data_IF_430403599273
#
_entry.id   IF_430403599273
#
_cell.length_a   1.000
_cell.length_b   1.000
_cell.length_c   1.000
_cell.angle_alpha   90.00
_cell.angle_beta   90.00
_cell.angle_gamma   90.00
#
_symmetry.space_group_name_H-M   'P 1'
#
loop_
_entity.id
_entity.type
_entity.pdbx_description
1 polymer ?
#
# COMPACT_ATOMS: atom_id res chain seq x y z
N UNK A 1 29.65 -7.63 -22.12
CA UNK A 1 28.65 -7.83 -20.59
C UNK A 1 29.64 -7.48 -19.35
N UNK A 2 29.03 -6.27 -18.92
CA UNK A 2 29.73 -6.48 -17.60
C UNK A 2 29.07 -7.53 -16.83
N UNK A 3 30.28 -8.72 -15.76
CA UNK A 3 29.36 -9.61 -15.27
C UNK A 3 29.35 -8.57 -14.01
N UNK A 4 27.95 -8.68 -14.03
CA UNK A 4 27.01 -8.54 -12.67
C UNK A 4 27.97 -9.17 -11.69
N UNK A 5 28.15 -8.01 -11.14
CA UNK A 5 28.80 -8.61 -9.67
C UNK A 5 27.84 -9.49 -8.54
N UNK A 6 28.09 -10.74 -8.29
CA UNK A 6 27.49 -11.43 -7.61
C UNK A 6 26.70 -10.77 -6.05
N UNK A 7 26.13 -10.10 -6.20
CA UNK A 7 25.11 -9.61 -4.90
C UNK A 7 25.25 -11.03 -4.14
N UNK A 8 25.81 -10.83 -3.04
CA UNK A 8 25.63 -11.93 -2.05
C UNK A 8 24.86 -11.20 -1.15
N UNK A 9 23.24 -12.35 -1.14
CA UNK A 9 22.25 -12.16 -0.79
C UNK A 9 22.41 -12.08 1.15
N UNK A 10 22.94 -10.65 1.55
CA UNK A 10 22.41 -10.50 2.71
C UNK A 10 21.57 -10.14 3.45
N UNK A 11 20.84 -11.16 4.54
CA UNK A 11 19.62 -10.71 5.04
C UNK A 11 19.24 -8.68 4.94
N UNK A 12 18.09 -8.81 4.38
CA UNK A 12 17.71 -7.61 4.32
C UNK A 12 17.48 -6.61 6.20
N UNK A 13 17.78 -5.16 6.34
CA UNK A 13 17.62 -4.85 7.58
C UNK A 13 16.12 -4.57 7.72
N UNK A 14 15.52 -5.27 8.73
CA UNK A 14 13.67 -4.30 8.95
C UNK A 14 14.39 -2.85 9.55
N UNK A 15 13.39 -2.05 9.35
CA UNK A 15 13.17 -1.12 10.50
C UNK A 15 11.94 -0.85 11.44
N UNK A 16 11.77 0.21 11.93
CA UNK A 16 10.54 0.60 12.87
C UNK A 16 9.51 1.55 12.44
N UNK A 17 8.58 1.08 12.46
CA UNK A 17 7.08 1.81 11.82
C UNK A 17 7.31 3.52 12.27
N UNK A 18 6.43 4.36 11.67
CA UNK A 18 6.06 5.75 12.44
C UNK A 18 5.32 5.41 13.59
N UNK A 19 4.70 4.34 13.76
CA UNK A 19 3.82 3.85 14.99
C UNK A 19 4.93 3.82 16.36
N UNK A 20 5.77 2.86 15.70
CA UNK A 20 6.96 2.91 16.71
C UNK A 20 7.65 3.62 17.29
N UNK A 21 7.97 4.89 16.17
CA UNK A 21 8.69 6.40 16.43
C UNK A 21 7.56 7.33 17.29
N UNK A 22 6.59 7.07 16.86
CA UNK A 22 5.61 7.87 17.91
C UNK A 22 5.73 7.68 19.11
N UNK A 23 5.36 5.82 19.65
CA UNK A 23 5.30 5.59 20.60
C UNK A 23 6.63 5.99 21.64
N UNK A 24 7.42 5.62 20.76
CA UNK A 24 9.50 6.24 21.62
C UNK A 24 9.36 7.45 22.00
N UNK A 25 8.85 8.58 21.36
CA UNK A 25 8.71 9.80 21.68
C UNK A 25 7.59 10.28 22.25
N UNK A 26 6.73 9.72 22.45
CA UNK A 26 5.27 9.96 23.50
C UNK A 26 5.58 9.42 25.17
N UNK A 27 6.43 8.27 24.62
CA UNK A 27 7.14 7.77 26.15
C UNK A 27 8.38 8.68 26.92
N UNK A 28 8.93 8.95 25.99
CA UNK A 28 9.99 10.23 26.55
C UNK A 28 9.92 11.06 26.79
N UNK A 29 8.98 11.73 26.37
CA UNK A 29 8.07 13.18 26.56
C UNK A 29 7.34 13.02 27.98
N UNK A 30 6.44 11.82 28.13
CA UNK A 30 5.79 11.84 29.22
C UNK A 30 6.93 10.86 30.50
N UNK A 31 7.65 10.51 30.61
CA UNK A 31 8.92 10.13 31.27
C UNK A 31 9.16 11.26 31.68
N UNK A 32 9.46 12.29 30.93
CA UNK A 32 10.74 13.68 31.27
C UNK A 32 9.59 14.63 32.27
N UNK A 33 8.15 14.42 32.02
CA UNK A 33 6.96 14.58 32.69
C UNK A 33 6.69 14.67 34.15
N UNK A 34 6.93 13.50 34.07
CA UNK A 34 6.37 12.43 35.61
C UNK A 34 7.30 12.53 36.52
N UNK A 35 8.56 12.26 35.97
CA UNK A 35 9.67 11.77 36.48
C UNK A 35 11.44 12.99 36.59
N UNK A 36 10.92 13.84 35.69
CA UNK A 36 12.09 14.85 35.53
C UNK A 36 13.07 14.10 34.76
N UNK A 37 13.01 12.69 34.85
CA UNK A 37 14.28 12.09 33.62
C UNK A 37 14.62 12.12 32.59
N UNK A 38 15.45 12.62 31.82
CA UNK A 38 15.31 12.83 30.78
C UNK A 38 16.59 11.61 29.99
N UNK A 39 16.05 11.27 28.93
CA UNK A 39 17.02 9.64 28.68
C UNK A 39 17.50 10.30 27.13
N UNK A 40 18.77 9.83 26.69
CA UNK A 40 18.89 9.81 25.18
C UNK A 40 18.76 8.47 24.29
N UNK A 41 17.62 7.39 24.94
CA UNK A 41 17.05 6.61 24.30
C UNK A 41 15.89 5.99 25.14
N UNK A 42 14.87 5.27 24.19
CA UNK A 42 13.42 4.77 25.05
C UNK A 42 13.33 3.39 24.38
N UNK A 43 13.03 2.30 25.34
CA UNK A 43 12.86 1.35 25.18
C UNK A 43 11.31 1.28 25.33
N UNK A 44 10.92 0.70 23.69
CA UNK A 44 9.30 0.44 23.79
C UNK A 44 8.85 -1.04 23.43
N UNK A 45 7.87 -1.76 23.82
CA UNK A 45 7.55 -2.89 23.74
C UNK A 45 6.55 -2.86 22.02
N UNK A 46 7.09 -3.76 21.52
CA UNK A 46 5.89 -4.31 20.02
C UNK A 46 4.96 -4.91 20.17
N UNK A 47 4.17 -4.51 19.34
CA UNK A 47 2.70 -5.74 19.48
C UNK A 47 2.80 -7.13 19.87
N UNK A 48 4.10 -7.55 19.71
CA UNK A 48 3.99 -9.17 19.65
C UNK A 48 5.36 -9.42 20.81
N UNK A 49 5.44 -8.02 21.67
CA UNK A 49 6.17 -8.17 22.57
C UNK A 49 7.71 -8.50 22.62
N UNK A 50 8.18 -7.99 21.27
CA UNK A 50 9.58 -7.66 21.55
C UNK A 50 9.84 -6.34 21.93
N UNK A 51 10.83 -6.03 23.06
CA UNK A 51 11.26 -4.92 23.17
C UNK A 51 12.16 -4.43 21.85
N UNK A 52 12.30 -2.95 21.38
CA UNK A 52 13.64 -2.25 20.25
C UNK A 52 13.70 -1.11 21.27
N UNK A 53 14.97 -0.46 21.51
CA UNK A 53 15.44 0.58 21.86
C UNK A 53 15.63 1.47 20.37
N UNK A 54 15.07 2.61 20.33
CA UNK A 54 15.35 3.98 19.84
C UNK A 54 16.05 5.04 20.96
N UNK A 55 17.11 5.55 19.69
CA UNK A 55 17.82 6.89 20.17
C UNK A 55 16.77 7.77 19.75
N UNK A 56 16.96 9.25 20.70
CA UNK A 56 15.81 10.51 20.70
C UNK A 56 16.87 11.64 20.16
N UNK A 57 16.58 12.40 18.86
CA UNK A 57 17.26 13.32 18.88
C UNK A 57 17.17 13.98 19.58
N UNK A 58 16.57 14.41 20.69
CA UNK A 58 16.07 15.53 21.84
C UNK A 58 14.44 14.88 22.46
N UNK A 59 15.12 15.68 23.92
CA UNK A 59 13.67 15.14 24.96
C UNK A 59 13.90 16.40 25.69
N UNK A 60 13.39 17.49 25.76
CA UNK A 60 12.82 18.73 26.63
C UNK A 60 11.73 18.93 27.49
N UNK A 61 11.72 19.64 28.56
CA UNK A 61 10.13 20.39 28.95
C UNK A 61 10.46 21.59 27.73
N UNK A 62 9.00 22.31 27.49
CA UNK A 62 8.70 23.01 26.64
C UNK A 62 7.22 23.89 27.37
N UNK A 63 7.77 24.92 28.39
CA UNK A 63 6.63 25.40 29.44
C UNK A 63 5.69 23.80 30.12
N UNK A 64 4.71 23.88 29.79
CA UNK A 64 3.87 22.78 31.14
C UNK A 64 3.64 21.11 30.17
N UNK A 65 4.38 21.04 29.31
CA UNK A 65 5.15 20.18 28.45
C UNK A 65 5.65 19.46 28.28
N UNK A 66 6.29 18.39 27.75
CA UNK A 66 7.42 17.68 27.41
C UNK A 66 7.46 17.67 25.64
N UNK A 67 9.00 17.50 25.01
CA UNK A 67 8.86 17.21 23.73
C UNK A 67 9.83 16.13 23.30
N UNK A 68 9.89 15.04 22.65
CA UNK A 68 10.98 14.26 22.23
C UNK A 68 10.77 14.40 20.68
N UNK A 69 11.65 13.83 20.23
CA UNK A 69 12.10 13.52 18.56
C UNK A 69 13.04 12.27 18.36
N UNK A 70 12.47 11.55 17.30
CA UNK A 70 13.41 10.50 16.69
C UNK A 70 13.31 10.80 15.36
N UNK A 71 14.55 10.23 14.29
CA UNK A 71 14.59 9.71 13.21
C UNK A 71 14.59 8.22 12.36
N UNK A 72 13.46 8.50 12.09
CA UNK A 72 12.73 7.05 11.33
C UNK A 72 14.31 6.32 10.52
N UNK A 73 14.10 4.83 11.13
CA UNK A 73 14.80 4.10 10.28
C UNK A 73 13.86 2.86 9.73
N UNK A 74 13.90 3.24 8.65
CA UNK A 74 12.95 1.88 7.55
C UNK A 74 13.16 0.59 7.25
N UNK A 75 15.01 0.70 7.82
CA UNK A 75 16.14 -0.32 7.94
C UNK A 75 16.43 -0.32 5.91
N UNK A 76 15.72 -1.41 5.56
CA UNK A 76 16.40 -0.98 3.86
C UNK A 76 14.84 -1.35 2.55
N UNK A 77 14.01 -1.08 3.54
CA UNK A 77 12.73 -0.30 2.79
C UNK A 77 12.99 0.77 2.18
N UNK A 78 12.44 0.55 0.90
CA UNK A 78 12.39 2.28 0.22
C UNK A 78 11.13 3.14 0.57
N UNK A 79 11.03 3.62 1.87
CA UNK A 79 9.83 3.87 2.42
C UNK A 79 10.56 5.15 2.30
N UNK A 80 9.58 5.89 1.99
CA UNK A 80 9.56 7.87 1.62
C UNK A 80 9.62 8.24 3.29
N UNK A 81 9.28 7.59 4.40
CA UNK A 81 9.38 8.18 5.90
C UNK A 81 10.93 8.14 6.34
N UNK A 82 11.94 6.93 5.86
CA UNK A 82 12.83 6.98 5.91
C UNK A 82 13.90 8.11 6.41
N UNK A 83 14.44 8.26 7.26
CA UNK A 83 15.03 9.40 7.82
C UNK A 83 13.93 10.78 8.21
N UNK A 84 12.75 10.63 8.54
CA UNK A 84 11.73 11.48 8.80
C UNK A 84 11.85 11.81 10.61
N UNK A 85 11.96 12.73 10.59
CA UNK A 85 11.93 13.66 12.07
C UNK A 85 10.56 13.36 12.50
N UNK A 86 10.13 12.39 13.16
CA UNK A 86 9.26 12.11 14.34
C UNK A 86 9.45 12.50 15.34
N UNK A 87 8.03 13.73 16.05
CA UNK A 87 8.36 13.98 17.49
C UNK A 87 6.94 14.20 18.03
N UNK A 88 6.85 13.84 19.25
CA UNK A 88 5.53 13.91 20.03
C UNK A 88 5.72 15.20 21.13
N UNK A 89 4.22 15.92 21.20
CA UNK A 89 4.22 16.98 22.33
C UNK A 89 3.19 16.58 23.31
N UNK A 90 3.69 16.08 24.80
CA UNK A 90 2.52 15.16 25.61
C UNK A 90 2.48 16.76 27.00
N UNK A 91 1.30 16.56 27.06
CA UNK A 91 0.86 17.70 27.95
C UNK A 91 -0.22 16.30 29.18
N UNK A 92 0.39 16.80 30.15
CA UNK A 92 -0.71 15.91 31.55
C UNK A 92 -1.97 16.68 31.70
N UNK A 93 -3.05 15.67 31.66
CA UNK A 93 -4.51 16.31 32.03
C UNK A 93 -5.08 15.76 33.24
N UNK A 94 -5.90 16.47 34.13
CA UNK A 94 -6.73 16.15 35.04
C UNK A 94 -7.30 14.34 34.54
N UNK A 95 -8.37 14.16 33.92
CA UNK A 95 -8.62 13.09 33.54
C UNK A 95 -7.97 11.85 32.94
N UNK A 96 -8.57 10.94 33.46
CA UNK A 96 -7.81 10.04 32.56
C UNK A 96 -7.96 9.52 31.13
N UNK A 97 -6.90 8.46 30.69
CA UNK A 97 -6.95 8.64 29.09
C UNK A 97 -6.49 9.20 27.97
N UNK A 98 -6.17 8.94 26.74
CA UNK A 98 -5.14 9.51 26.26
C UNK A 98 -5.62 10.36 24.80
N UNK A 99 -5.99 11.29 24.68
CA UNK A 99 -6.33 12.56 24.01
C UNK A 99 -5.31 12.46 22.47
N UNK A 100 -5.15 11.90 21.38
CA UNK A 100 -4.77 12.15 20.14
C UNK A 100 -4.95 13.78 19.72
N UNK A 101 -3.54 13.68 19.05
CA UNK A 101 -3.89 15.37 18.27
C UNK A 101 -3.42 15.14 16.87
N UNK A 102 -3.97 15.11 15.67
CA UNK A 102 -2.27 15.73 14.41
C UNK A 102 -2.10 17.14 14.50
N UNK A 103 -0.48 16.91 15.01
CA UNK A 103 0.29 17.82 14.62
C UNK A 103 0.77 18.41 13.46
N UNK A 104 1.84 19.27 13.33
CA UNK A 104 2.31 19.29 12.16
C UNK A 104 3.05 18.25 11.16
N UNK A 105 2.53 17.94 10.44
CA UNK A 105 3.01 16.87 9.09
C UNK A 105 2.17 15.52 9.38
N UNK A 106 1.23 15.61 10.32
CA UNK A 106 0.01 14.19 10.39
C UNK A 106 -0.91 14.40 9.70
N UNK A 107 -1.25 13.92 9.37
CA UNK A 107 -2.79 14.13 8.40
C UNK A 107 -3.97 13.84 8.94
N UNK A 108 -4.99 14.56 8.44
CA UNK A 108 -6.71 14.18 9.35
C UNK A 108 -6.99 13.36 7.95
N UNK A 109 -8.72 12.52 9.04
CA UNK A 109 -9.07 11.87 8.08
C UNK A 109 -10.36 12.69 7.21
N UNK A 110 -10.73 12.89 5.93
CA UNK A 110 -11.20 13.69 5.67
C UNK A 110 -12.70 13.25 4.65
N UNK A 111 -12.44 12.12 4.30
CA UNK A 111 -13.06 10.93 4.11
C UNK A 111 -13.38 9.64 4.89
N UNK A 112 -14.55 9.26 5.04
CA UNK A 112 -15.20 7.63 4.74
C UNK A 112 -14.43 6.68 4.28
N UNK A 113 -14.23 5.39 5.05
CA UNK A 113 -13.86 4.15 4.29
C UNK A 113 -12.48 3.91 5.00
N UNK A 114 -12.15 4.57 5.66
CA UNK A 114 -10.74 4.45 6.65
C UNK A 114 -11.40 3.36 7.75
N UNK A 115 -10.54 3.14 8.41
CA UNK A 115 -10.80 2.58 10.03
C UNK A 115 -10.98 3.69 11.08
N UNK A 116 -10.51 4.75 10.78
CA UNK A 116 -10.53 6.24 11.57
C UNK A 116 -11.71 6.83 10.82
N UNK A 117 -11.94 7.95 11.91
CA UNK A 117 -12.94 8.52 11.64
C UNK A 117 -12.80 9.50 10.77
N UNK A 118 -13.93 10.42 10.02
CA UNK A 118 -13.67 11.50 9.53
C UNK A 118 -13.72 12.56 11.03
N UNK A 119 -12.23 13.64 10.89
CA UNK A 119 -12.15 14.45 11.37
C UNK A 119 -10.97 13.89 12.33
N UNK A 120 -10.49 12.64 12.60
CA UNK A 120 -9.92 12.06 13.37
C UNK A 120 -8.42 12.40 12.56
N UNK A 121 -7.54 12.50 13.94
CA UNK A 121 -5.77 12.51 13.63
C UNK A 121 -6.17 10.92 12.92
N UNK A 122 -4.80 10.73 11.44
CA UNK A 122 -4.36 10.13 11.01
C UNK A 122 -3.33 9.13 12.07
N UNK A 123 -3.72 8.78 12.96
CA UNK A 123 -2.75 8.02 13.71
C UNK A 123 -4.00 6.78 14.02
N UNK A 124 -3.56 5.49 13.36
CA UNK A 124 -4.30 3.93 13.11
C UNK A 124 -4.25 3.17 14.25
N UNK A 125 -5.49 2.99 14.84
CA UNK A 125 -5.67 2.00 16.07
C UNK A 125 -4.20 1.11 16.77
N UNK A 126 -3.21 0.37 16.15
CA UNK A 126 -2.27 -0.22 16.80
C UNK A 126 -1.56 0.73 17.07
N UNK A 127 -1.14 2.03 16.31
CA UNK A 127 -0.21 2.86 17.27
C UNK A 127 -1.07 3.65 18.60
N UNK A 128 -2.19 3.67 18.25
CA UNK A 128 -2.85 4.27 19.19
C UNK A 128 -2.80 3.58 20.45
N UNK A 129 -2.85 2.40 20.50
CA UNK A 129 -2.84 0.99 21.22
C UNK A 129 -1.85 0.95 22.20
N UNK A 130 -0.14 0.93 21.30
CA UNK A 130 0.78 1.47 21.61
C UNK A 130 0.93 2.28 22.47
N UNK A 131 0.79 3.84 22.23
CA UNK A 131 0.86 4.28 22.90
C UNK A 131 0.11 4.75 24.07
N UNK A 132 -0.90 4.57 24.06
CA UNK A 132 -2.23 3.89 24.99
C UNK A 132 -1.07 3.36 26.85
N UNK A 133 -0.71 2.43 26.17
CA UNK A 133 -0.27 1.11 26.84
C UNK A 133 0.30 1.18 27.37
N UNK A 134 1.61 1.78 27.20
CA UNK A 134 3.13 2.65 27.48
C UNK A 134 2.99 3.85 28.16
N UNK A 135 1.91 4.92 27.84
CA UNK A 135 1.34 5.61 28.89
C UNK A 135 0.79 5.43 30.25
N UNK A 136 -0.25 4.38 30.08
CA UNK A 136 -0.94 4.25 30.63
C UNK A 136 -0.26 3.13 32.10
N UNK A 137 0.99 2.23 31.40
CA UNK A 137 1.98 1.77 32.37
C UNK A 137 2.94 2.59 33.43
N UNK A 138 3.50 3.72 32.61
CA UNK A 138 4.02 4.57 32.80
C UNK A 138 3.50 5.37 34.15
N UNK A 139 2.68 5.78 33.63
CA UNK A 139 1.52 6.46 34.90
C UNK A 139 0.97 6.07 36.50
N UNK A 140 1.15 4.61 36.30
CA UNK A 140 0.93 3.80 37.11
C UNK A 140 2.38 3.16 37.76
N UNK A 141 3.45 3.41 37.24
CA UNK A 141 4.89 3.07 37.94
C UNK A 141 5.24 4.49 38.31
N UNK A 142 4.61 5.52 38.27
CA UNK A 142 4.75 7.21 38.80
C UNK A 142 3.51 7.61 39.83
N UNK A 143 2.33 6.55 40.03
CA UNK A 143 1.76 7.20 40.65
C UNK A 143 0.68 8.33 40.59
N UNK A 144 0.31 8.46 39.51
CA UNK A 144 -0.04 9.31 38.55
C UNK A 144 -1.65 9.02 38.08
N UNK A 145 -2.15 9.03 38.43
CA UNK A 145 -4.08 9.24 37.52
C UNK A 145 -4.41 9.88 36.89
N UNK A 146 -4.25 10.91 36.59
CA UNK A 146 -4.64 12.16 35.41
C UNK A 146 -4.58 10.92 33.55
N UNK A 147 -4.59 11.80 32.64
CA UNK A 147 -4.31 11.21 31.74
C UNK A 147 -3.11 12.54 30.85
N UNK A 148 -3.40 12.22 29.49
CA UNK A 148 -2.28 12.76 28.22
C UNK A 148 -3.21 13.09 26.93
N UNK A 149 -2.30 14.52 26.53
CA UNK A 149 -3.12 14.95 25.75
C UNK A 149 -1.24 14.56 25.06
N UNK A 150 -1.59 13.84 23.47
CA UNK A 150 -0.60 12.75 22.55
C UNK A 150 -0.53 13.90 21.56
N UNK A 151 0.11 15.18 21.15
CA UNK A 151 0.25 15.65 20.23
C UNK A 151 1.36 14.64 18.99
N UNK A 152 0.67 14.30 18.25
CA UNK A 152 2.36 13.71 17.02
C UNK A 152 2.57 14.53 15.50
N UNK A 153 3.70 14.38 15.79
CA UNK A 153 3.78 15.74 14.63
C UNK A 153 4.93 14.75 13.68
N UNK A 154 5.23 15.38 12.17
CA UNK A 154 5.85 14.90 11.77
C UNK A 154 7.05 15.65 10.54
N UNK A 155 8.13 16.06 11.10
CA UNK A 155 8.97 17.02 10.13
C UNK A 155 8.99 17.41 8.45
N UNK A 156 8.17 17.90 7.72
CA UNK A 156 7.98 17.96 6.91
C UNK A 156 7.14 16.82 5.95
N UNK A 157 6.27 16.77 6.88
CA UNK A 157 5.47 15.45 6.54
C UNK A 157 4.34 15.84 6.03
N UNK A 158 3.85 17.18 5.55
CA UNK A 158 2.71 17.18 4.56
C UNK A 158 3.86 17.03 2.84
N UNK A 159 4.82 17.40 2.88
CA UNK A 159 5.46 17.11 1.42
C UNK A 159 5.79 15.50 1.36
N UNK A 160 6.06 14.96 2.43
CA UNK A 160 6.36 13.76 2.18
C UNK A 160 5.16 12.78 2.06
N UNK A 161 3.63 13.02 2.70
CA UNK A 161 2.92 12.73 2.23
C UNK A 161 2.10 12.80 0.62
N UNK A 162 2.18 14.16 0.03
CA UNK A 162 2.01 13.94 -1.66
C UNK A 162 2.65 12.95 -1.72
N UNK A 163 3.53 12.49 -1.62
CA UNK A 163 4.26 11.16 -2.30
C UNK A 163 3.58 9.37 -1.95
N UNK A 164 3.11 9.90 -1.38
CA UNK A 164 2.10 8.62 -0.35
C UNK A 164 0.79 8.28 -1.02
N UNK A 165 0.10 7.48 -0.53
CA UNK A 165 -1.44 7.24 -0.79
C UNK A 165 -2.44 7.67 -0.13
N UNK A 166 -1.86 9.04 1.15
CA UNK A 166 -2.87 9.61 2.29
C UNK A 166 -3.50 10.06 1.17
N UNK A 167 -3.12 11.14 0.25
CA UNK A 167 -4.51 12.02 -0.69
C UNK A 167 -4.99 11.36 -1.34
N UNK A 168 -4.81 10.09 -2.22
CA UNK A 168 -5.80 9.34 -2.95
C UNK A 168 -6.68 9.15 -1.46
N UNK A 169 -6.64 8.42 -0.25
CA UNK A 169 -7.15 7.71 0.97
C UNK A 169 -8.27 9.29 1.14
N UNK A 170 -7.65 10.10 1.28
CA UNK A 170 -8.46 11.06 1.73
C UNK A 170 -7.79 11.68 3.44
N UNK A 171 -7.06 11.56 3.54
CA UNK A 171 -6.07 12.17 4.24
C UNK A 171 -5.14 13.42 3.76
N UNK A 172 -5.63 14.40 4.52
CA UNK A 172 -4.53 15.34 3.95
C UNK A 172 -4.44 16.61 5.58
N UNK A 173 -3.58 17.12 4.65
CA UNK A 173 -2.37 17.74 5.91
C UNK A 173 -0.88 17.14 6.13
N UNK A 174 -0.79 16.47 5.89
CA UNK A 174 0.18 14.93 6.57
C UNK A 174 -0.16 14.01 6.30
N UNK A 175 1.16 12.94 6.86
CA UNK A 175 1.22 11.44 6.55
C UNK A 175 0.54 10.76 7.91
N UNK A 176 0.50 9.43 7.71
CA UNK A 176 0.00 8.32 8.53
C UNK A 176 0.49 7.66 9.81
N UNK A 177 -0.14 7.85 10.90
CA UNK A 177 0.99 7.29 11.76
C UNK A 177 0.35 5.86 11.92
N UNK A 178 1.55 4.89 11.49
CA UNK A 178 0.98 3.83 11.49
C UNK A 178 1.40 2.34 11.38
N UNK A 179 1.17 1.59 11.38
CA UNK A 179 2.06 0.01 11.83
C UNK A 179 1.63 -0.97 12.55
N UNK A 180 1.08 -2.32 12.01
CA UNK A 180 0.12 -3.30 13.04
C UNK A 180 1.48 -4.07 13.18
N UNK A 181 2.74 -4.16 13.28
CA UNK A 181 3.67 -5.32 13.94
C UNK A 181 4.75 -3.89 14.84
N UNK A 182 5.00 -3.03 14.64
CA UNK A 182 5.32 -2.01 14.93
C UNK A 182 6.92 -2.23 13.91
N UNK A 183 6.76 -3.40 13.01
CA UNK A 183 8.30 -3.15 12.58
C UNK A 183 7.52 -3.20 10.86
N UNK A 184 9.10 -2.17 10.20
CA UNK A 184 8.90 -1.89 8.75
C UNK A 184 9.68 -3.33 8.06
N UNK A 185 9.05 -4.25 7.34
CA UNK A 185 10.07 -5.38 6.44
C UNK A 185 10.10 -5.08 4.87
N UNK A 186 11.35 -4.81 4.96
CA UNK A 186 11.84 -4.69 3.30
C UNK A 186 10.73 -5.26 1.98
N UNK A 187 10.16 -4.62 1.44
CA UNK A 187 9.38 -5.44 0.23
C UNK A 187 7.97 -5.77 1.17
N UNK A 188 7.45 -5.61 1.60
CA UNK A 188 6.29 -6.02 2.14
C UNK A 188 5.07 -6.15 1.51
N UNK A 189 5.07 -7.73 0.97
CA UNK A 189 3.75 -7.90 0.69
C UNK A 189 2.57 -7.66 1.03
N UNK A 190 2.74 -8.11 2.40
CA UNK A 190 1.33 -7.59 3.14
C UNK A 190 1.08 -6.34 3.66
N UNK A 191 1.95 -5.08 3.36
CA UNK A 191 1.77 -3.94 3.33
C UNK A 191 1.33 -3.58 2.18
N UNK A 192 1.56 -3.84 0.89
CA UNK A 192 1.36 -3.46 -0.30
C UNK A 192 0.26 -3.65 -0.48
N UNK A 193 -0.79 -4.96 0.12
CA UNK A 193 -1.84 -5.51 0.12
C UNK A 193 -2.67 -5.00 0.53
N UNK A 194 -2.47 -4.12 1.77
CA UNK A 194 -3.05 -3.49 2.62
C UNK A 194 -3.45 -2.26 2.01
N UNK A 195 -2.28 -1.95 1.21
CA UNK A 195 -2.71 -0.54 0.44
C UNK A 195 -4.22 -1.24 -0.32
N UNK A 196 -4.09 -1.91 -1.13
CA UNK A 196 -4.99 -2.20 -2.52
C UNK A 196 -6.39 -2.05 -1.34
N UNK A 197 -6.40 -2.62 -0.57
CA UNK A 197 -7.71 -2.97 0.07
C UNK A 197 -8.27 -1.64 0.55
N UNK A 198 -7.37 -0.64 1.59
CA UNK A 198 -7.69 0.39 1.55
C UNK A 198 -8.24 1.24 0.57
N UNK A 199 -7.48 1.03 -0.65
CA UNK A 199 -8.07 2.07 -1.54
C UNK A 199 -9.41 1.39 -2.32
N UNK A 200 -9.88 0.43 -2.40
CA UNK A 200 -10.60 -0.71 -2.79
C UNK A 200 -12.33 0.12 -1.61
N UNK A 201 -11.40 -0.05 -0.19
CA UNK A 201 -12.47 0.40 1.29
C UNK A 201 -13.30 1.83 0.81
N UNK A 202 -11.96 2.64 0.56
CA UNK A 202 -12.18 4.02 0.38
C UNK A 202 -13.11 4.13 -0.57
N UNK A 203 -12.94 3.30 -2.11
CA UNK A 203 -13.76 4.09 -3.18
C UNK A 203 -15.25 3.18 -3.21
N UNK A 204 -15.20 2.33 -2.64
CA UNK A 204 -16.49 1.52 -2.24
C UNK A 204 -17.37 2.41 -1.24
N UNK A 205 -16.60 3.18 -0.01
CA UNK A 205 -17.60 3.85 1.16
C UNK A 205 -17.98 5.01 0.09
N UNK A 206 -17.37 5.80 -0.39
CA UNK A 206 -17.50 7.11 -1.35
C UNK A 206 -17.83 6.80 -1.88
N UNK A 207 -19.49 6.12 -2.09
CA UNK A 207 -20.00 5.47 -3.03
C UNK A 207 -19.67 5.46 -5.00
N UNK A 208 -18.04 5.08 -5.09
CA UNK A 208 -18.19 4.78 -6.29
C UNK A 208 -18.47 3.69 -6.72
N UNK A 209 -19.27 3.14 -7.99
CA UNK A 209 -19.72 1.85 -8.34
C UNK A 209 -18.66 1.27 -9.23
N UNK A 210 -17.78 2.21 -10.04
CA UNK A 210 -16.62 1.78 -10.75
C UNK A 210 -15.47 1.81 -10.46
N UNK A 211 -15.14 1.06 -10.28
CA UNK A 211 -13.14 1.07 -9.75
C UNK A 211 -12.51 -0.01 -11.41
N UNK A 212 -11.16 0.50 -11.46
CA UNK A 212 -10.36 0.14 -12.02
C UNK A 212 -8.70 -0.03 -11.14
N UNK A 213 -8.86 -1.25 -11.22
CA UNK A 213 -7.26 -2.10 -10.67
C UNK A 213 -6.19 -1.94 -11.88
N UNK A 214 -5.24 -1.48 -11.55
CA UNK A 214 -4.06 -1.10 -12.63
C UNK A 214 -2.93 -1.85 -12.13
N UNK A 215 -2.20 -2.23 -12.86
CA UNK A 215 -0.83 -2.75 -12.35
C UNK A 215 0.34 -1.59 -12.68
N UNK A 216 -0.02 -0.90 -12.87
CA UNK A 216 0.95 0.54 -12.81
C UNK A 216 0.43 1.78 -13.22
N UNK A 217 1.45 3.20 -13.25
CA UNK A 217 0.96 4.32 -13.91
C UNK A 217 0.22 4.21 -15.42
N UNK A 218 0.89 3.27 -16.39
CA UNK A 218 0.61 3.48 -17.72
C UNK A 218 -0.90 2.73 -17.45
N UNK A 219 -1.24 1.79 -16.84
CA UNK A 219 -2.59 1.16 -17.06
C UNK A 219 -3.82 2.04 -16.46
N UNK A 220 -2.92 3.01 -15.24
CA UNK A 220 -3.86 4.24 -14.71
C UNK A 220 -4.50 4.98 -15.45
N UNK A 221 -3.15 5.54 -16.29
CA UNK A 221 -3.62 6.85 -17.50
C UNK A 221 -4.65 6.61 -18.44
N UNK A 222 -4.41 5.17 -19.18
CA UNK A 222 -5.38 4.50 -19.79
C UNK A 222 -6.46 4.06 -19.56
N UNK A 223 -6.98 3.97 -18.12
CA UNK A 223 -8.29 3.95 -17.44
C UNK A 223 -8.40 5.06 -17.10
N UNK A 224 -7.96 6.32 -17.00
CA UNK A 224 -8.23 7.73 -17.21
C UNK A 224 -8.83 8.45 -18.16
N UNK A 225 -8.06 7.96 -19.40
CA UNK A 225 -8.73 8.58 -20.67
C UNK A 225 -9.98 7.70 -20.98
N UNK A 226 -10.04 6.27 -20.90
CA UNK A 226 -11.08 6.02 -21.16
C UNK A 226 -12.47 5.64 -20.28
N UNK A 227 -12.29 6.45 -19.49
CA UNK A 227 -13.12 5.97 -18.26
C UNK A 227 -13.74 7.52 -18.05
N UNK A 228 -12.89 8.18 -17.72
CA UNK A 228 -12.15 10.12 -16.51
C UNK A 228 -12.49 9.22 -15.20
N UNK A 229 -12.38 8.29 -15.02
CA UNK A 229 -12.35 7.79 -13.34
C UNK A 229 -11.49 8.64 -12.75
N UNK A 230 -11.69 9.04 -11.19
CA UNK A 230 -11.16 9.98 -10.54
C UNK A 230 -10.56 9.34 -9.71
N UNK A 231 -9.32 9.57 -9.46
CA UNK A 231 -8.06 9.10 -8.84
C UNK A 231 -8.48 8.04 -7.57
N UNK A 232 -9.77 8.71 -6.79
CA UNK A 232 -9.93 7.52 -6.02
C UNK A 232 -10.90 6.19 -6.24
N UNK A 233 -11.00 6.25 -7.67
CA UNK A 233 -11.59 5.11 -8.16
C UNK A 233 -10.43 4.07 -9.07
N UNK A 234 -9.16 4.70 -8.97
CA UNK A 234 -8.01 3.94 -9.38
C UNK A 234 -7.45 3.72 -8.48
N UNK A 235 -7.20 1.50 -8.58
CA UNK A 235 -6.23 1.30 -7.99
C UNK A 235 -5.90 0.63 -7.84
N UNK A 236 -4.31 1.56 -7.79
CA UNK A 236 -2.53 0.37 -7.95
C UNK A 236 -2.55 -1.05 -7.42
N UNK A 237 -2.73 -2.33 -8.42
CA UNK A 237 -2.42 -3.28 -7.76
C UNK A 237 -1.22 -4.17 -7.96
N UNK A 238 -0.67 -3.65 -8.80
CA UNK A 238 0.95 -4.13 -8.78
C UNK A 238 0.95 -5.25 -9.66
N UNK A 239 1.36 -6.16 -8.88
CA UNK A 239 1.03 -7.48 -9.75
C UNK A 239 0.20 -8.24 -8.86
N UNK A 240 -0.15 -7.96 -7.37
CA UNK A 240 -1.13 -8.54 -6.60
C UNK A 240 -2.94 -8.60 -7.30
N UNK A 241 -3.01 -9.07 -8.41
CA UNK A 241 -4.58 -8.97 -8.67
C UNK A 241 -5.24 -10.04 -8.08
N UNK A 242 -4.80 -11.00 -6.88
CA UNK A 242 -5.65 -11.85 -6.20
C UNK A 242 -5.88 -11.17 -4.85
N UNK A 243 -5.29 -9.70 -4.71
CA UNK A 243 -5.75 -9.23 -3.77
C UNK A 243 -7.00 -8.82 -4.18
N UNK A 244 -6.99 -7.96 -5.11
CA UNK A 244 -8.53 -7.14 -5.22
C UNK A 244 -9.66 -8.55 -5.41
N UNK A 245 -9.55 -9.48 -6.22
CA UNK A 245 -10.49 -10.24 -6.84
C UNK A 245 -10.82 -11.08 -5.29
N UNK A 246 -9.97 -11.05 -3.99
CA UNK A 246 -10.27 -11.82 -3.38
C UNK A 246 -10.99 -10.83 -1.87
N UNK A 247 -10.59 -9.74 -2.24
CA UNK A 247 -11.24 -8.38 -1.36
C UNK A 247 -12.62 -8.53 -1.91
N UNK A 248 -12.80 -8.26 -3.10
CA UNK A 248 -14.04 -7.92 -3.52
C UNK A 248 -15.64 -9.14 -3.32
N UNK A 249 -14.97 -9.67 -2.73
CA UNK A 249 -15.84 -11.12 -2.17
C UNK A 249 -16.33 -10.29 -0.67
N UNK A 250 -15.78 -9.88 0.18
CA UNK A 250 -16.17 -9.03 1.31
C UNK A 250 -16.91 -7.64 0.87
N UNK A 251 -16.20 -6.88 0.00
CA UNK A 251 -17.02 -5.78 -0.84
C UNK A 251 -17.23 -5.68 -1.77
N UNK A 252 -18.07 -6.12 -2.84
CA UNK A 252 -18.53 -6.22 -3.79
C UNK A 252 -18.79 -4.92 -4.11
N UNK A 253 -18.03 -4.60 -5.28
CA UNK A 253 -18.36 -3.07 -6.13
C UNK A 253 -19.22 -3.83 -7.48
N UNK A 254 -20.24 -2.71 -8.08
CA UNK A 254 -20.90 -3.18 -8.96
C UNK A 254 -20.30 -3.29 -10.61
N UNK A 255 -19.00 -2.32 -11.12
CA UNK A 255 -17.80 -2.43 -12.14
C UNK A 255 -16.51 -2.81 -11.10
N UNK A 256 -16.23 -3.69 -11.91
CA UNK A 256 -14.35 -3.52 -11.72
C UNK A 256 -14.22 -3.61 -13.12
N UNK A 257 -12.89 -2.75 -13.18
CA UNK A 257 -11.91 -2.94 -14.78
C UNK A 257 -10.61 -3.74 -14.28
N UNK A 258 -10.10 -4.72 -14.50
CA UNK A 258 -8.59 -4.83 -14.91
C UNK A 258 -7.72 -3.95 -15.78
N UNK A 259 -6.56 -3.74 -15.55
CA UNK A 259 -6.31 -2.96 -16.76
C UNK A 259 -4.59 -3.14 -16.53
N UNK A 260 -3.93 -4.03 -17.07
CA UNK A 260 -2.24 -4.42 -17.20
C UNK A 260 -1.93 -4.24 -18.68
N UNK A 261 -0.29 -4.36 -18.53
CA UNK A 261 0.30 -4.86 -19.69
C UNK A 261 0.09 -6.37 -20.17
N UNK A 262 0.20 -6.49 -20.93
CA UNK A 262 -0.24 -7.95 -22.16
C UNK A 262 0.45 -8.94 -21.92
N UNK A 263 1.39 -9.16 -20.97
CA UNK A 263 2.46 -9.96 -20.53
C UNK A 263 1.69 -10.26 -18.90
N UNK A 264 1.35 -9.66 -17.80
CA UNK A 264 0.53 -9.46 -16.93
C UNK A 264 -0.52 -10.13 -16.86
N UNK A 265 -1.64 -9.50 -17.61
CA UNK A 265 -2.83 -9.84 -18.40
C UNK A 265 -2.65 -11.48 -18.66
N UNK A 266 -2.26 -11.75 -19.77
CA UNK A 266 -1.63 -13.43 -19.74
C UNK A 266 -1.69 -14.59 -18.85
N UNK A 267 -0.72 -13.95 -17.81
CA UNK A 267 -0.57 -14.49 -16.52
C UNK A 267 -1.83 -14.82 -15.98
N UNK A 268 -2.87 -13.54 -15.86
CA UNK A 268 -4.41 -13.77 -14.86
C UNK A 268 -4.92 -14.89 -16.01
N UNK A 269 -4.80 -14.64 -17.38
CA UNK A 269 -5.48 -15.38 -18.31
C UNK A 269 -5.17 -17.21 -18.26
N UNK A 270 -3.92 -17.62 -17.84
CA UNK A 270 -3.79 -18.56 -17.28
C UNK A 270 -3.88 -19.23 -16.11
N UNK A 271 -4.34 -18.06 -15.33
CA UNK A 271 -5.18 -18.62 -13.43
C UNK A 271 -4.15 -18.31 -12.55
N UNK A 272 -3.18 -17.62 -12.87
CA UNK A 272 -2.33 -16.60 -11.54
C UNK A 272 -3.12 -15.51 -10.94
N UNK A 273 -2.85 -15.84 -9.99
CA UNK A 273 -3.33 -14.45 -8.89
C UNK A 273 -2.39 -14.16 -8.33
N UNK A 274 -0.72 -14.48 -8.50
CA UNK A 274 0.16 -13.41 -8.43
C UNK A 274 1.09 -13.01 -10.03
N UNK A 275 0.63 -11.80 -10.11
CA UNK A 275 1.49 -11.61 -11.58
C UNK A 275 2.55 -11.49 -11.95
N UNK A 276 3.64 -11.62 -10.83
CA UNK A 276 4.87 -11.18 -10.79
C UNK A 276 6.21 -12.41 -11.63
N UNK A 277 6.85 -11.91 -11.84
CA UNK A 277 7.78 -12.94 -12.71
C UNK A 277 8.54 -14.28 -11.82
N UNK A 278 8.67 -14.05 -10.84
CA UNK A 278 9.37 -15.12 -9.72
C UNK A 278 8.33 -15.96 -9.48
N UNK A 279 6.77 -15.53 -9.58
CA UNK A 279 5.75 -16.82 -9.08
C UNK A 279 5.22 -17.10 -10.36
N UNK A 280 4.58 -16.60 -11.38
CA UNK A 280 4.47 -16.61 -12.73
C UNK A 280 5.04 -16.51 -14.38
N UNK A 281 5.36 -17.56 -15.29
CA UNK A 281 5.88 -17.11 -15.89
C UNK A 281 5.14 -16.78 -17.21
N UNK A 282 5.68 -16.18 -18.31
CA UNK A 282 4.73 -16.15 -19.65
C UNK A 282 4.79 -17.52 -20.09
N UNK A 283 3.76 -18.40 -21.07
CA UNK A 283 3.70 -19.54 -21.90
C UNK A 283 3.36 -18.89 -23.06
N UNK A 284 3.94 -19.18 -23.64
CA UNK A 284 4.52 -18.80 -25.34
C UNK A 284 3.49 -19.90 -25.87
N UNK A 285 3.76 -21.67 -25.61
CA UNK A 285 2.63 -22.68 -26.16
C UNK A 285 1.29 -22.23 -25.89
N UNK A 286 1.07 -21.57 -24.71
CA UNK A 286 -0.62 -21.17 -24.64
C UNK A 286 -1.10 -20.22 -25.52
N UNK A 287 -0.50 -19.10 -25.73
CA UNK A 287 -0.67 -17.94 -26.29
C UNK A 287 -0.81 -18.61 -27.57
N UNK A 288 0.48 -19.19 -28.24
CA UNK A 288 0.12 -20.18 -29.47
C UNK A 288 -1.16 -20.63 -30.21
N UNK A 289 -1.57 -21.34 -29.09
CA UNK A 289 -2.83 -22.37 -28.43
C UNK A 289 -4.10 -21.57 -29.04
N UNK A 290 -3.97 -20.38 -28.26
CA UNK A 290 -5.19 -19.52 -28.07
C UNK A 290 -5.02 -18.51 -29.49
N UNK A 291 -4.16 -18.18 -29.65
CA UNK A 291 -4.17 -17.85 -31.25
C UNK A 291 -4.42 -18.45 -32.54
N UNK A 292 -4.23 -20.11 -32.33
CA UNK A 292 -4.91 -20.87 -32.95
C UNK A 292 -6.20 -20.88 -32.82
N UNK A 293 -6.94 -21.04 -31.61
CA UNK A 293 -8.67 -21.26 -31.90
C UNK A 293 -9.64 -19.73 -32.60
N UNK A 294 -8.71 -18.95 -32.95
CA UNK A 294 -9.02 -17.63 -33.39
C UNK A 294 -8.46 -17.50 -35.02
N UNK A 295 -7.67 -18.20 -35.37
CA UNK A 295 -7.16 -18.27 -36.72
C UNK A 295 -6.28 -18.28 -37.12
N UNK A 296 -5.07 -18.58 -36.38
CA UNK A 296 -3.71 -18.55 -36.64
C UNK A 296 -3.11 -20.00 -36.89
N UNK A 297 -2.42 -19.75 -38.31
CA UNK A 297 -1.61 -21.10 -39.25
C UNK A 297 -0.81 -21.64 -38.62
N UNK A 298 -0.77 -22.77 -38.84
CA UNK A 298 0.98 -23.13 -37.94
C UNK A 298 2.32 -22.43 -37.91
N UNK A 299 2.54 -21.65 -39.28
CA UNK A 299 3.55 -20.83 -38.92
C UNK A 299 3.56 -19.79 -37.99
N UNK A 300 2.13 -18.77 -37.97
CA UNK A 300 2.40 -18.17 -36.81
C UNK A 300 2.44 -18.85 -35.71
N UNK A 301 1.69 -20.34 -35.62
CA UNK A 301 1.73 -20.99 -34.14
C UNK A 301 3.08 -20.98 -33.89
N UNK A 302 3.94 -21.39 -34.63
CA UNK A 302 5.53 -21.89 -34.20
C UNK A 302 6.36 -20.40 -33.90
N UNK A 303 6.43 -19.57 -34.67
CA UNK A 303 6.13 -18.44 -34.57
C UNK A 303 6.36 -17.94 -32.99
N UNK A 304 5.11 -18.02 -32.42
CA UNK A 304 4.59 -17.55 -30.88
C UNK A 304 5.32 -18.38 -30.18
N UNK A 305 5.36 -19.42 -30.51
CA UNK A 305 6.25 -20.48 -29.48
C UNK A 305 7.74 -20.21 -29.12
N UNK A 306 8.28 -19.58 -30.80
CA UNK A 306 9.21 -19.45 -30.66
C UNK A 306 9.91 -17.74 -29.83
N UNK A 307 9.20 -17.04 -29.88
CA UNK A 307 9.01 -15.80 -29.41
C UNK A 307 10.08 -15.48 -28.19
N UNK A 308 11.02 -14.14 -28.17
CA UNK A 308 11.57 -14.25 -26.85
C UNK A 308 10.69 -13.82 -25.66
N UNK A 309 9.30 -13.26 -25.94
CA UNK A 309 8.54 -12.19 -25.03
C UNK A 309 6.86 -11.96 -25.76
N UNK A 310 6.28 -12.05 -24.91
CA UNK A 310 4.64 -12.36 -25.16
C UNK A 310 4.40 -10.70 -25.80
N UNK A 311 5.60 -9.72 -25.99
CA UNK A 311 4.95 -8.43 -26.97
C UNK A 311 5.47 -9.18 -28.21
N UNK A 312 6.38 -9.52 -28.19
CA UNK A 312 7.26 -10.18 -29.95
C UNK A 312 5.97 -11.01 -29.92
N UNK A 313 5.01 -11.97 -29.42
CA UNK A 313 4.28 -13.36 -29.75
C UNK A 313 2.65 -12.18 -30.00
N UNK A 314 2.58 -11.35 -29.35
CA UNK A 314 1.51 -10.33 -29.31
C UNK A 314 1.79 -9.23 -30.89
N UNK A 315 3.25 -9.02 -31.33
CA UNK A 315 3.19 -8.28 -32.08
C UNK A 315 3.00 -8.99 -33.90
N UNK A 316 3.80 -9.99 -33.49
CA UNK A 316 3.56 -11.31 -34.63
C UNK A 316 2.19 -11.94 -35.01
N UNK A 317 1.16 -11.68 -34.17
CA UNK A 317 -0.22 -12.12 -34.03
C UNK A 317 -0.85 -11.22 -34.98
N UNK A 318 -0.71 -9.94 -34.42
CA UNK A 318 -1.28 -8.33 -34.41
C UNK A 318 -0.98 -8.60 -36.27
N UNK A 319 0.44 -8.61 -36.77
CA UNK A 319 1.00 -8.48 -38.23
C UNK A 319 0.20 -9.60 -39.03
N UNK A 320 -0.14 -10.67 -38.54
CA UNK A 320 -1.03 -11.52 -39.02
C UNK A 320 -2.77 -11.33 -39.14
N UNK A 321 -3.18 -10.30 -38.46
CA UNK A 321 -4.71 -9.49 -38.45
C UNK A 321 -5.21 -11.10 -37.50
N UNK A 322 -4.23 -11.21 -36.53
CA UNK A 322 -4.75 -11.90 -35.72
C UNK A 322 -5.00 -11.35 -34.33
N UNK A 323 -6.19 -11.18 -33.76
CA UNK A 323 -6.27 -10.36 -32.44
C UNK A 323 -6.22 -11.44 -30.92
N UNK A 324 -4.90 -11.45 -30.72
CA UNK A 324 -4.10 -12.50 -29.90
C UNK A 324 -5.12 -11.65 -28.01
N UNK A 325 -4.96 -10.30 -28.52
CA UNK A 325 -4.97 -9.09 -27.32
C UNK A 325 -6.51 -9.10 -26.93
N UNK A 326 -7.02 -9.74 -27.36
CA UNK A 326 -8.74 -9.84 -26.76
C UNK A 326 -8.88 -10.78 -26.59
N UNK A 327 -8.43 -11.86 -27.34
CA UNK A 327 -8.61 -13.13 -26.99
C UNK A 327 -8.04 -13.28 -24.97
N UNK A 328 -6.62 -13.12 -25.14
CA UNK A 328 -6.15 -13.28 -23.80
C UNK A 328 -6.62 -12.46 -22.74
N UNK A 329 -7.43 -11.24 -23.16
CA UNK A 329 -8.31 -10.41 -22.17
C UNK A 329 -9.36 -11.55 -21.80
N UNK A 330 -10.15 -12.12 -22.76
CA UNK A 330 -11.45 -13.06 -22.71
C UNK A 330 -11.03 -14.63 -21.99
N UNK A 331 -9.96 -14.73 -21.80
CA UNK A 331 -9.42 -15.88 -20.92
C UNK A 331 -9.38 -15.23 -19.75
N UNK A 332 -8.69 -14.27 -19.22
CA UNK A 332 -8.20 -13.16 -18.39
C UNK A 332 -10.03 -12.81 -17.20
N UNK A 333 -10.82 -12.94 -18.49
CA UNK A 333 -11.96 -12.01 -17.83
C UNK A 333 -12.78 -13.48 -17.42
N UNK A 334 -12.61 -14.38 -18.09
CA UNK A 334 -13.67 -16.32 -17.45
C UNK A 334 -12.62 -16.25 -16.06
N UNK A 335 -11.41 -16.47 -15.75
CA UNK A 335 -10.61 -16.80 -14.69
C UNK A 335 -10.87 -15.53 -13.81
N UNK A 336 -11.03 -14.14 -13.83
CA UNK A 336 -11.38 -13.44 -12.70
C UNK A 336 -12.94 -13.55 -12.35
N UNK A 337 -13.78 -13.75 -13.31
CA UNK A 337 -15.16 -14.03 -12.96
C UNK A 337 -15.10 -15.34 -12.14
N UNK A 338 -14.83 -16.36 -12.19
CA UNK A 338 -14.65 -17.49 -11.40
C UNK A 338 -14.36 -17.40 -10.11
N UNK A 339 -13.46 -15.77 -9.59
CA UNK A 339 -13.19 -15.18 -8.12
C UNK A 339 -13.84 -14.48 -7.55
N UNK A 340 -14.69 -13.58 -8.43
CA UNK A 340 -15.33 -12.58 -8.08
C UNK A 340 -16.59 -13.31 -7.29
N UNK A 341 -17.41 -12.38 -6.65
CA UNK A 341 -18.90 -12.56 -6.42
C UNK A 341 -19.89 -12.58 -8.51
N UNK A 342 -20.92 -13.14 -8.26
CA UNK A 342 -21.59 -12.72 -9.92
C UNK A 342 -22.20 -11.64 -10.21
N UNK A 343 -22.26 -10.95 -9.29
CA UNK A 343 -23.63 -9.38 -9.28
C UNK A 343 -21.83 -8.35 -9.94
N UNK A 344 -20.55 -8.55 -9.12
CA UNK A 344 -19.64 -7.93 -10.39
C UNK A 344 -19.21 -7.86 -11.39
N UNK A 345 -19.70 -6.70 -11.86
CA UNK A 345 -19.03 -6.67 -13.49
C UNK A 345 -17.23 -6.34 -14.09
N UNK A 346 -17.26 -7.65 -14.63
CA UNK A 346 -15.79 -7.30 -14.57
C UNK A 346 -15.76 -7.51 -15.93
N UNK A 347 -14.53 -5.73 -16.44
CA UNK A 347 -13.83 -5.80 -17.93
C UNK A 347 -12.53 -6.26 -17.58
N UNK A 348 -11.44 -6.51 -18.72
CA UNK A 348 -10.28 -6.84 -18.75
C UNK A 348 -9.76 -6.11 -19.68
N UNK A 349 -8.53 -4.73 -19.37
CA UNK A 349 -8.02 -4.42 -20.80
C UNK A 349 -5.99 -4.79 -20.78
N UNK A 350 -5.68 -5.14 -21.78
CA UNK A 350 -4.53 -5.28 -22.01
C UNK A 350 -3.66 -3.93 -22.60
N UNK A 351 -3.25 -3.56 -22.01
CA UNK A 351 -2.25 -2.41 -23.09
C UNK A 351 -0.46 -2.71 -23.39
N UNK A 352 -0.36 -2.20 -24.52
CA UNK A 352 1.33 -2.06 -24.70
C UNK A 352 2.16 -0.97 -23.43
N UNK A 353 3.10 -1.18 -23.72
CA UNK A 353 4.41 0.08 -22.98
C UNK A 353 3.88 1.02 -22.94
N UNK A 354 3.41 2.45 -24.09
CA UNK A 354 2.81 3.12 -24.72
C UNK A 354 1.69 3.84 -23.53
N UNK A 355 0.83 2.61 -23.30
CA UNK A 355 -0.64 2.84 -22.83
C UNK A 355 -1.87 2.37 -23.86
N UNK A 356 -0.87 2.24 -25.43
CA UNK A 356 -2.01 1.73 -26.14
C UNK A 356 -3.02 0.55 -25.91
N UNK A 357 -4.19 0.58 -26.13
CA UNK A 357 -4.97 -1.11 -25.45
C UNK A 357 -4.82 -1.45 -26.94
N UNK A 358 -4.30 -3.16 -26.63
CA UNK A 358 -4.37 -4.28 -27.54
C UNK A 358 -5.12 -4.94 -27.25
N UNK A 359 -5.53 -4.91 -25.99
CA UNK A 359 -6.72 -6.09 -26.07
C UNK A 359 -7.75 -5.96 -25.25
N UNK A 360 -9.05 -5.96 -25.11
CA UNK A 360 -9.88 -6.07 -24.13
C UNK A 360 -11.26 -7.11 -24.38
N UNK A 361 -11.23 -7.43 -22.98
CA UNK A 361 -12.91 -8.28 -23.22
C UNK A 361 -13.70 -7.87 -21.99
N UNK A 362 -15.07 -8.25 -22.37
CA UNK A 362 -16.04 -7.40 -20.99
C UNK A 362 -17.51 -6.72 -21.80
N UNK A 363 -17.41 -5.86 -20.45
CA UNK A 363 -18.83 -4.46 -21.12
C UNK A 363 -18.48 -4.16 -22.45
N UNK A 364 -19.17 -3.79 -23.19
CA UNK A 364 -19.31 -2.37 -23.95
C UNK A 364 -19.94 -1.32 -23.69
#
# INVERSE_FOLDING_TARGET
>A
MREETREQAAPLRSGLTTGSCATATSLAAARLLLSGQRHDAVEITLPKGKVVQMRLEFCHLKGDMAEAGTLKDAGDDPDVTHGALLYSQVRLRAEPGVRFVAGAGVGTVTRPGLVLAVGEPAINPVPRKMISDHLLQLAGDCGYHGGFEVTVNVQGGEQLALKTMNPRLGILGGLSILGTSGIVRPFSCSAYIASIHQGIDVAHTNGYTHIAACTGNASEDTMRRVYNLPEIALIEMGDFVGAVLKHLRKVPVPRLTLCGGFGKISKLAAGHMDLHSRHSSIDLPQLAGWAAAIGADTALQQAIIAANTSQQALALAHAAGIALGDEVCRHALLFARSVVPAQVQVEVFAIDRQGGIVGKAGLA
#
